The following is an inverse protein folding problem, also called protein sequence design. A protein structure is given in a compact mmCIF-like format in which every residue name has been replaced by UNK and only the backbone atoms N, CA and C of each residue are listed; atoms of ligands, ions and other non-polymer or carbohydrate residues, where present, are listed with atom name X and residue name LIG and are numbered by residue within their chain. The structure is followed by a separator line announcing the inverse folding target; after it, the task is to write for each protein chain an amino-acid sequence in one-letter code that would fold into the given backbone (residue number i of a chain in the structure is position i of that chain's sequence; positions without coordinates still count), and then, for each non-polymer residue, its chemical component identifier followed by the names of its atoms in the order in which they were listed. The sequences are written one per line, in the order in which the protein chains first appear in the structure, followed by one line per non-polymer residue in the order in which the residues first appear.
data_IF_305120849061
#
_entry.id   IF_305120849061
#
_cell.length_a   1.000
_cell.length_b   1.000
_cell.length_c   1.000
_cell.angle_alpha   90.00
_cell.angle_beta   90.00
_cell.angle_gamma   90.00
#
_symmetry.space_group_name_H-M   'P 1'
#
loop_
_entity.id
_entity.type
_entity.pdbx_description
1 polymer ?
#
# COMPACT_ATOMS: atom_id res chain seq x y z
N UNK A 1 -5.37 11.37 -33.94
CA UNK A 1 -6.66 11.03 -32.67
C UNK A 1 -6.12 10.03 -32.26
N UNK A 2 -6.78 10.36 -30.88
CA UNK A 2 -7.10 9.01 -30.17
C UNK A 2 -7.67 9.80 -28.64
N UNK A 3 -9.09 9.17 -29.56
CA UNK A 3 -10.13 9.72 -28.17
C UNK A 3 -10.32 8.37 -27.78
N UNK A 4 -10.24 8.48 -26.19
CA UNK A 4 -10.71 6.41 -25.60
C UNK A 4 -10.17 7.62 -23.90
N UNK A 5 -11.93 7.43 -23.91
CA UNK A 5 -12.24 7.85 -22.91
C UNK A 5 -11.85 8.89 -21.43
N UNK A 6 -12.66 10.36 -20.75
CA UNK A 6 -12.16 9.53 -19.36
C UNK A 6 -12.40 8.81 -18.61
N UNK A 7 -11.28 7.82 -18.62
CA UNK A 7 -11.28 6.43 -17.87
C UNK A 7 -10.93 6.81 -16.95
N UNK A 8 -11.74 6.53 -15.65
CA UNK A 8 -11.67 5.87 -14.22
C UNK A 8 -10.27 5.13 -14.41
N UNK A 9 -8.81 6.50 -13.87
CA UNK A 9 -7.67 5.24 -13.59
C UNK A 9 -7.70 4.34 -12.64
N UNK A 10 -7.94 3.26 -12.28
CA UNK A 10 -7.66 2.47 -11.01
C UNK A 10 -6.71 2.07 -11.13
N UNK A 11 -5.86 1.03 -10.06
CA UNK A 11 -4.82 0.84 -10.03
C UNK A 11 -4.72 -0.49 -8.76
N UNK A 12 -4.56 -1.71 -9.06
CA UNK A 12 -4.29 -2.37 -7.89
C UNK A 12 -2.80 -2.22 -7.72
N UNK A 13 -2.68 -2.61 -6.14
CA UNK A 13 -1.09 -2.19 -5.74
C UNK A 13 -0.97 -2.97 -4.81
N UNK A 14 0.30 -3.85 -5.09
CA UNK A 14 0.54 -4.96 -4.14
C UNK A 14 1.81 -4.46 -3.28
N UNK A 15 1.25 -4.39 -1.55
CA UNK A 15 2.45 -3.62 -0.58
C UNK A 15 2.94 -4.93 0.29
N UNK A 16 4.26 -5.39 -0.15
CA UNK A 16 4.73 -6.51 0.64
C UNK A 16 5.27 -5.75 2.15
N UNK A 17 5.07 -5.83 3.28
CA UNK A 17 5.48 -5.87 4.93
C UNK A 17 6.32 -7.28 5.27
N UNK A 18 7.60 -6.90 5.23
CA UNK A 18 8.93 -7.64 5.69
C UNK A 18 9.28 -7.47 6.89
N UNK A 19 9.08 -7.76 7.90
CA UNK A 19 10.11 -7.93 9.52
C UNK A 19 11.00 -7.76 9.09
N UNK A 20 11.67 -6.90 10.12
CA UNK A 20 13.12 -6.91 10.61
C UNK A 20 13.60 -7.54 11.85
N UNK A 21 14.93 -7.72 11.19
CA UNK A 21 15.38 -8.10 12.74
C UNK A 21 15.77 -7.43 13.94
N UNK A 22 15.31 -6.04 13.60
CA UNK A 22 15.42 -5.21 14.77
C UNK A 22 14.09 -4.65 15.69
N UNK A 23 13.11 -5.93 14.97
CA UNK A 23 11.62 -5.56 15.33
C UNK A 23 10.85 -4.20 14.52
N UNK A 24 11.59 -3.59 13.85
CA UNK A 24 11.24 -2.98 12.58
C UNK A 24 10.24 -3.52 11.71
N UNK A 25 9.35 -2.79 10.88
CA UNK A 25 9.08 -2.88 9.67
C UNK A 25 9.25 -2.88 8.47
N UNK A 26 9.49 -3.20 7.01
CA UNK A 26 9.57 -2.63 5.89
C UNK A 26 8.35 -2.95 4.84
N UNK A 27 8.11 -1.84 4.00
CA UNK A 27 7.01 -1.71 3.57
C UNK A 27 7.68 -1.38 2.01
N UNK A 28 7.26 -2.40 1.11
CA UNK A 28 7.71 -2.13 -0.63
C UNK A 28 6.84 -2.74 -1.41
N UNK A 29 7.10 -2.01 -2.92
CA UNK A 29 5.90 -2.62 -3.76
C UNK A 29 6.91 -2.82 -5.31
N UNK A 30 6.44 -3.81 -5.99
CA UNK A 30 6.82 -3.73 -7.20
C UNK A 30 5.91 -3.30 -8.43
N UNK A 31 4.67 -3.35 -7.84
CA UNK A 31 4.19 -2.00 -8.86
C UNK A 31 4.20 -0.99 -8.63
N UNK A 32 4.86 -0.23 -7.75
CA UNK A 32 4.74 1.46 -7.79
C UNK A 32 6.56 1.22 -7.38
N UNK A 33 7.28 1.91 -8.70
CA UNK A 33 8.64 1.93 -8.57
C UNK A 33 9.21 2.78 -7.72
N UNK A 34 10.38 3.19 -6.90
CA UNK A 34 10.74 3.41 -5.65
C UNK A 34 9.64 3.86 -4.23
N UNK A 35 8.57 2.91 -4.42
CA UNK A 35 8.21 2.92 -3.14
C UNK A 35 8.76 1.66 -2.17
N UNK A 36 9.26 2.48 -0.78
CA UNK A 36 9.46 1.86 -0.07
C UNK A 36 9.54 2.72 1.14
N UNK A 37 9.04 2.03 2.18
CA UNK A 37 9.22 2.80 3.63
C UNK A 37 9.09 1.85 4.73
N UNK A 38 10.48 2.18 5.81
CA UNK A 38 11.12 1.21 6.60
C UNK A 38 11.28 2.10 7.87
N UNK A 39 10.77 1.85 9.14
CA UNK A 39 10.78 2.40 10.46
C UNK A 39 10.54 1.47 11.64
N UNK A 40 11.75 1.94 12.71
CA UNK A 40 12.08 0.88 13.90
C UNK A 40 10.56 0.39 14.44
N UNK A 41 9.42 1.61 14.31
CA UNK A 41 7.87 1.68 14.87
C UNK A 41 7.38 0.82 13.41
N UNK A 42 6.34 -0.36 14.00
CA UNK A 42 5.49 -0.72 12.97
C UNK A 42 4.30 0.15 12.26
N UNK A 43 4.37 0.63 13.22
CA UNK A 43 2.64 1.12 13.36
C UNK A 43 3.06 2.46 11.94
N UNK A 44 4.12 2.95 12.03
CA UNK A 44 4.75 4.22 11.20
C UNK A 44 4.72 3.98 9.60
N UNK A 45 4.96 2.70 9.82
CA UNK A 45 5.13 1.96 8.22
C UNK A 45 3.74 2.03 7.79
N UNK A 46 3.13 1.26 8.53
CA UNK A 46 1.73 0.75 8.40
C UNK A 46 0.74 2.14 7.99
N UNK A 47 0.78 3.05 8.75
CA UNK A 47 0.22 4.49 8.47
C UNK A 47 0.48 5.59 7.58
N UNK A 48 1.76 5.20 7.25
CA UNK A 48 2.67 5.64 5.86
C UNK A 48 2.54 4.91 5.21
N UNK A 49 1.72 4.04 4.33
CA UNK A 49 0.95 3.14 3.48
C UNK A 49 0.40 4.00 2.96
N UNK A 50 -0.39 4.42 2.44
CA UNK A 50 -1.32 5.08 2.25
C UNK A 50 -1.17 6.56 2.17
N UNK A 51 -0.45 7.37 2.54
CA UNK A 51 0.04 8.83 2.35
C UNK A 51 0.96 8.75 1.18
N UNK A 52 1.83 7.28 1.30
CA UNK A 52 2.96 7.30 0.57
C UNK A 52 2.86 6.75 -0.97
N UNK A 53 1.50 6.25 -0.98
CA UNK A 53 0.93 5.80 -2.81
C UNK A 53 0.08 6.77 -3.20
N UNK A 54 -0.24 7.48 -2.50
CA UNK A 54 -0.99 8.58 -2.93
C UNK A 54 -0.12 9.52 -3.68
N UNK A 55 1.06 10.27 -2.77
CA UNK A 55 2.14 10.90 -3.48
C UNK A 55 2.59 10.15 -4.67
N UNK A 56 3.43 9.30 -4.69
CA UNK A 56 4.05 8.41 -5.75
C UNK A 56 3.11 8.73 -6.67
N UNK A 57 1.79 7.99 -6.86
CA UNK A 57 1.24 7.75 -7.88
C UNK A 57 0.49 8.82 -8.38
N UNK A 58 0.17 10.02 -7.62
CA UNK A 58 -0.45 11.53 -7.85
C UNK A 58 1.10 12.05 -8.86
N UNK A 59 2.04 12.05 -8.42
CA UNK A 59 3.41 12.42 -9.02
C UNK A 59 3.47 12.09 -10.88
N UNK A 60 3.26 10.65 -10.39
CA UNK A 60 3.27 9.65 -11.82
C UNK A 60 2.38 9.94 -12.57
N UNK A 61 0.61 9.75 -12.60
CA UNK A 61 -0.24 10.17 -13.51
C UNK A 61 -0.68 11.58 -13.46
N UNK A 62 0.12 12.54 -12.62
CA UNK A 62 0.12 13.84 -13.10
C UNK A 62 -1.05 14.61 -12.46
N UNK A 63 -1.89 13.70 -11.59
CA UNK A 63 -3.31 14.20 -11.37
C UNK A 63 -3.48 13.53 -9.51
N UNK A 64 -4.84 13.91 -8.95
CA UNK A 64 -4.78 13.68 -7.69
C UNK A 64 -5.02 12.22 -7.49
N UNK A 65 -4.73 11.48 -6.47
CA UNK A 65 -5.02 9.86 -6.46
C UNK A 65 -4.70 9.96 -4.85
N UNK A 66 -6.46 9.25 -4.59
CA UNK A 66 -6.94 8.70 -3.30
C UNK A 66 -6.50 6.63 -3.57
N UNK A 67 -5.62 6.25 -2.35
CA UNK A 67 -5.62 4.94 -2.10
C UNK A 67 -6.09 4.58 -0.94
N UNK A 68 -6.64 3.04 -0.97
CA UNK A 68 -7.48 2.66 -0.08
C UNK A 68 -6.43 0.92 0.40
N UNK A 69 -7.01 0.55 1.43
CA UNK A 69 -7.02 -0.96 1.28
C UNK A 69 -7.73 -1.29 0.43
N UNK A 70 -7.72 -2.28 -0.22
CA UNK A 70 -8.77 -3.23 -1.09
C UNK A 70 -8.93 -4.77 0.24
N UNK A 71 -9.82 -4.71 1.34
CA UNK A 71 -10.70 -5.42 1.72
C UNK A 71 -11.50 -6.65 0.57
N UNK A 72 -11.33 -7.33 1.14
CA UNK A 72 -12.28 -8.35 0.61
C UNK A 72 -13.74 -8.18 0.78
N UNK A 73 -14.22 -7.99 0.10
CA UNK A 73 -15.89 -7.98 0.55
C UNK A 73 -15.97 -9.30 1.01
N UNK A 74 -16.47 -9.99 2.30
CA UNK A 74 -16.41 -10.22 3.05
C UNK A 74 -15.97 -11.17 4.20
N UNK A 75 -15.43 -10.34 4.98
CA UNK A 75 -15.27 -10.12 6.40
C UNK A 75 -14.88 -8.86 7.26
N UNK A 76 -15.99 -8.72 8.24
CA UNK A 76 -16.18 -7.26 8.67
C UNK A 76 -14.79 -7.22 8.92
N UNK A 77 -14.16 -5.76 8.89
CA UNK A 77 -12.82 -5.57 8.91
C UNK A 77 -11.98 -5.35 10.21
N UNK A 78 -11.57 -6.27 10.44
CA UNK A 78 -10.40 -5.81 11.61
C UNK A 78 -9.96 -4.68 11.17
N UNK A 79 -9.49 -4.09 12.06
CA UNK A 79 -8.08 -3.16 12.16
C UNK A 79 -6.94 -3.65 11.34
N UNK A 80 -6.05 -3.41 10.62
CA UNK A 80 -4.74 -3.63 9.97
C UNK A 80 -4.07 -3.77 11.45
N UNK A 81 -3.95 -4.74 11.69
CA UNK A 81 -3.31 -4.89 13.20
C UNK A 81 -1.88 -5.06 13.09
N UNK A 82 -0.59 -4.51 13.26
CA UNK A 82 0.46 -4.68 13.32
C UNK A 82 0.80 -6.14 13.95
N UNK A 83 0.01 -6.40 14.86
CA UNK A 83 0.31 -7.64 15.69
C UNK A 83 0.09 -9.29 14.69
N UNK A 84 -0.57 -8.80 13.56
CA UNK A 84 -0.55 -9.48 12.33
C UNK A 84 0.82 -10.24 11.64
N UNK A 85 1.31 -8.74 11.27
CA UNK A 85 2.43 -9.07 10.65
C UNK A 85 3.35 -9.43 11.59
N UNK A 86 4.08 -8.94 12.34
CA UNK A 86 4.55 -9.11 13.61
C UNK A 86 4.77 -10.60 14.14
N UNK A 87 3.37 -11.46 13.83
CA UNK A 87 3.52 -12.56 14.44
C UNK A 87 3.98 -13.85 13.32
N UNK A 88 4.09 -13.08 12.12
CA UNK A 88 4.37 -14.16 11.32
C UNK A 88 5.64 -14.48 11.24
N UNK A 89 6.68 -13.77 11.86
CA UNK A 89 8.30 -14.11 12.34
C UNK A 89 8.80 -14.38 11.04
N UNK A 90 8.59 -14.82 10.07
CA UNK A 90 9.93 -15.13 8.79
C UNK A 90 8.90 -14.83 7.75
N UNK A 91 8.04 -15.08 7.29
CA UNK A 91 7.15 -14.30 6.17
C UNK A 91 6.49 -13.50 5.99
N UNK A 92 7.25 -12.98 4.61
CA UNK A 92 6.37 -11.20 4.44
C UNK A 92 4.75 -11.48 3.71
N UNK A 93 3.94 -10.64 4.46
CA UNK A 93 2.77 -10.18 4.20
C UNK A 93 2.67 -9.44 3.02
N UNK A 94 1.96 -10.02 2.47
CA UNK A 94 1.51 -8.91 0.94
C UNK A 94 -0.27 -8.77 1.05
N UNK A 95 -0.53 -7.23 0.99
CA UNK A 95 -1.78 -6.75 1.24
C UNK A 95 -1.94 -5.86 -0.50
N UNK A 96 -3.33 -5.92 -0.48
CA UNK A 96 -3.62 -5.09 -1.83
C UNK A 96 -4.40 -3.75 -1.45
N UNK A 97 -3.84 -2.90 -2.21
CA UNK A 97 -4.80 -1.31 -2.24
C UNK A 97 -5.00 -1.16 -3.95
N UNK A 98 -6.30 -0.15 -3.66
CA UNK A 98 -6.85 0.14 -4.96
C UNK A 98 -6.13 1.76 -4.78
N UNK A 99 -5.50 2.34 -5.97
CA UNK A 99 -5.63 3.47 -6.42
C UNK A 99 -6.12 4.01 -7.24
N UNK A 100 -7.36 5.22 -6.91
CA UNK A 100 -8.11 5.66 -7.81
C UNK A 100 -8.05 6.72 -8.25
N UNK A 101 -8.34 7.86 -9.09
CA UNK A 101 -7.91 9.70 -9.36
C UNK A 101 -9.15 9.86 -8.60
N UNK A 102 -9.03 10.86 -7.81
CA UNK A 102 -9.96 11.69 -6.97
C UNK A 102 -10.86 12.43 -7.77
#
# INVERSE_FOLDING_TARGET
MFSKDASSRFAKVVVTFEPREDGGLRAYSKDVPGFVLSNSDPEKVIEGVVPALEFILSKTWGVEVEAAILSHIGENGSAFDCEEILSSHDTPIAREYVAHVA
#
